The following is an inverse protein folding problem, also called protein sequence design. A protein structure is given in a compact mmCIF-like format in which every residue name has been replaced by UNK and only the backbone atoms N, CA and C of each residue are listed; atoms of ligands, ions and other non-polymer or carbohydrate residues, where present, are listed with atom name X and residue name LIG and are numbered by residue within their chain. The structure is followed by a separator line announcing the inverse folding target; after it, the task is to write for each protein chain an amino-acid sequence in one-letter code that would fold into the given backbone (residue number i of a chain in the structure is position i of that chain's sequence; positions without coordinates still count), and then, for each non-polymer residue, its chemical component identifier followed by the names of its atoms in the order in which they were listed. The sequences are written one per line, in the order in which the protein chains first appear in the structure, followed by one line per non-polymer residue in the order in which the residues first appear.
data_IF_703056106450
#
_entry.id   IF_703056106450
#
_cell.length_a   1.000
_cell.length_b   1.000
_cell.length_c   1.000
_cell.angle_alpha   90.00
_cell.angle_beta   90.00
_cell.angle_gamma   90.00
#
_symmetry.space_group_name_H-M   'P 1'
#
loop_
_entity.id
_entity.type
_entity.pdbx_description
1 polymer ?
#
# COMPACT_ATOMS: atom_id res chain seq x y z
N UNK A 1 -17.22 5.41 -1.31
CA UNK A 1 -16.48 5.09 -2.92
C UNK A 1 -15.36 4.24 -2.49
N UNK A 2 -14.95 3.41 -3.86
CA UNK A 2 -14.31 2.06 -4.18
C UNK A 2 -12.70 3.34 -3.64
N UNK A 3 -12.41 4.43 -4.49
CA UNK A 3 -11.38 4.77 -4.60
C UNK A 3 -10.84 5.44 -3.24
N UNK A 4 -11.74 6.05 -2.30
CA UNK A 4 -11.64 6.35 -0.79
C UNK A 4 -11.00 4.86 -0.15
N UNK A 5 -11.70 4.17 -0.12
CA UNK A 5 -11.13 2.82 0.69
C UNK A 5 -10.23 2.23 0.22
N UNK A 6 -9.87 2.06 -1.21
CA UNK A 6 -8.67 1.59 -1.57
C UNK A 6 -7.37 2.37 -1.31
N UNK A 7 -7.58 3.67 -1.16
CA UNK A 7 -6.27 4.53 -0.75
C UNK A 7 -6.46 4.41 1.17
N UNK A 8 -7.50 3.92 1.83
CA UNK A 8 -7.45 4.22 2.84
C UNK A 8 -6.37 2.62 3.27
N UNK A 9 -6.77 1.58 2.16
CA UNK A 9 -6.01 0.44 2.32
C UNK A 9 -4.24 0.95 2.06
N UNK A 10 -4.38 1.57 1.01
CA UNK A 10 -2.63 1.83 0.79
C UNK A 10 -1.88 2.91 2.32
N UNK A 11 -2.53 3.78 2.82
CA UNK A 11 -2.45 4.36 3.55
C UNK A 11 -2.00 3.48 5.08
N UNK A 12 -3.27 2.37 5.27
CA UNK A 12 -2.82 1.73 6.30
C UNK A 12 -1.61 0.86 6.52
N UNK A 13 -1.31 0.40 5.38
CA UNK A 13 -0.22 -0.66 4.90
C UNK A 13 0.78 0.34 5.01
N UNK A 14 1.42 1.49 4.38
CA UNK A 14 2.42 2.72 4.75
C UNK A 14 2.47 2.92 5.64
N UNK A 15 1.69 2.75 7.10
CA UNK A 15 1.32 3.54 8.42
C UNK A 15 2.15 1.88 9.37
N UNK A 16 0.83 0.69 9.12
CA UNK A 16 1.75 -0.31 9.82
C UNK A 16 2.63 -1.28 9.67
N UNK A 17 2.79 -1.32 8.05
CA UNK A 17 3.45 -2.21 8.04
C UNK A 17 2.75 -3.25 7.11
N UNK A 18 3.00 -4.49 6.50
CA UNK A 18 2.76 -5.96 5.99
C UNK A 18 1.97 -6.31 6.77
N UNK A 19 0.78 -6.34 6.32
CA UNK A 19 -0.20 -7.02 6.87
C UNK A 19 -1.67 -7.84 6.44
N UNK A 20 -2.33 -8.35 6.81
CA UNK A 20 -3.29 -9.09 6.48
C UNK A 20 -4.09 -9.05 6.12
N UNK A 21 -5.17 -9.24 4.97
CA UNK A 21 -6.48 -9.17 4.60
C UNK A 21 -7.24 -9.07 5.41
N UNK A 22 -7.28 -10.10 6.65
CA UNK A 22 -7.58 -10.09 8.06
C UNK A 22 -8.04 -8.55 8.64
N UNK A 23 -6.60 -8.15 9.05
CA UNK A 23 -5.88 -6.69 9.90
C UNK A 23 -6.94 -5.79 8.99
N UNK A 24 -6.76 -5.59 7.58
CA UNK A 24 -6.62 -4.71 6.82
C UNK A 24 -8.78 -4.73 6.71
N UNK A 25 -9.48 -5.65 7.04
CA UNK A 25 -11.10 -5.15 7.13
C UNK A 25 -11.67 -5.26 8.37
N UNK A 26 -10.37 -5.98 9.21
CA UNK A 26 -11.04 -5.13 10.80
C UNK A 26 -10.70 -4.12 10.94
N UNK A 27 -9.55 -3.54 10.34
CA UNK A 27 -9.45 -2.16 10.73
C UNK A 27 -10.15 -0.75 10.12
N UNK A 28 -10.33 -1.34 8.73
CA UNK A 28 -11.16 -0.48 8.13
C UNK A 28 -12.48 -0.89 7.76
N UNK A 29 -13.29 -1.72 8.61
CA UNK A 29 -14.27 -2.01 8.57
C UNK A 29 -15.06 -1.91 7.52
N UNK A 30 -14.51 -2.31 6.82
CA UNK A 30 -15.11 -2.93 5.26
C UNK A 30 -15.31 -4.25 4.78
N UNK A 31 -16.43 -4.55 4.17
CA UNK A 31 -16.79 -6.24 3.79
C UNK A 31 -15.85 -6.48 3.34
N UNK A 32 -15.52 -7.92 3.87
CA UNK A 32 -14.82 -8.76 3.11
C UNK A 32 -14.59 -8.98 1.73
N UNK A 33 -16.01 -9.25 0.90
CA UNK A 33 -15.85 -9.26 -0.61
C UNK A 33 -15.02 -8.06 -1.14
N UNK A 34 -15.63 -6.60 -0.62
CA UNK A 34 -15.34 -5.56 -1.14
C UNK A 34 -13.92 -5.13 -0.80
N UNK A 35 -12.96 -6.03 0.46
CA UNK A 35 -11.53 -6.10 0.33
C UNK A 35 -11.19 -6.71 -0.56
N UNK A 36 -11.31 -7.68 -0.78
CA UNK A 36 -10.84 -8.82 -1.22
C UNK A 36 -10.85 -8.38 -2.90
N UNK A 37 -12.16 -7.26 -3.45
CA UNK A 37 -11.54 -6.90 -4.66
C UNK A 37 -10.96 -5.39 -4.70
N UNK A 38 -11.01 -4.93 -3.56
CA UNK A 38 -9.95 -3.90 -4.10
C UNK A 38 -8.37 -4.47 -3.79
N UNK A 39 -7.98 -5.04 -3.22
CA UNK A 39 -6.98 -5.56 -2.48
C UNK A 39 -6.33 -6.48 -4.18
N UNK A 40 -7.16 -7.30 -5.03
CA UNK A 40 -6.87 -7.74 -5.96
C UNK A 40 -6.57 -7.10 -7.21
N UNK A 41 -7.62 -5.76 -7.03
CA UNK A 41 -7.10 -4.47 -7.87
C UNK A 41 -5.92 -3.73 -7.78
N UNK A 42 -6.05 -3.24 -6.50
CA UNK A 42 -4.58 -3.16 -6.35
C UNK A 42 -3.42 -3.56 -6.36
N UNK A 43 -3.22 -5.19 -6.48
CA UNK A 43 -2.18 -5.77 -6.52
C UNK A 43 -1.85 -5.79 -8.29
N UNK A 44 -3.28 -5.88 -9.02
CA UNK A 44 -2.87 -6.56 -10.32
C UNK A 44 -2.67 -4.89 -10.94
N UNK A 45 -2.52 -3.77 -10.25
CA UNK A 45 -1.75 -2.72 -10.59
C UNK A 45 -0.78 -2.23 -10.13
N UNK A 46 -0.37 -3.23 -9.08
CA UNK A 46 0.81 -3.18 -8.47
C UNK A 46 1.52 -1.66 -7.65
N UNK A 47 0.46 -1.80 -6.88
CA UNK A 47 0.37 -0.98 -5.88
C UNK A 47 0.74 -1.76 -4.55
N UNK A 48 0.63 -2.92 -4.32
CA UNK A 48 0.82 -3.87 -3.30
C UNK A 48 1.12 -5.35 -3.86
N UNK A 49 1.74 -6.04 -2.96
CA UNK A 49 2.26 -7.43 -3.35
C UNK A 49 2.01 -8.06 -2.47
N UNK A 50 2.12 -9.33 -2.12
CA UNK A 50 1.74 -10.30 -1.08
C UNK A 50 3.17 -10.86 -0.92
N UNK A 51 3.53 -10.83 0.43
CA UNK A 51 4.98 -11.78 1.22
C UNK A 51 4.73 -12.40 1.33
N UNK A 52 6.11 -13.53 1.83
CA UNK A 52 6.20 -15.02 2.22
C UNK A 52 4.94 -15.61 3.40
N UNK A 53 4.34 -14.36 3.91
CA UNK A 53 3.73 -14.82 4.84
C UNK A 53 2.15 -14.10 4.42
N UNK A 54 2.01 -14.10 3.56
CA UNK A 54 0.54 -13.87 2.72
C UNK A 54 0.03 -12.30 3.43
N UNK A 55 0.90 -11.84 3.92
CA UNK A 55 1.11 -10.46 4.27
C UNK A 55 1.11 -9.38 2.63
N UNK A 56 -0.41 -8.11 3.26
CA UNK A 56 0.17 -7.04 1.61
C UNK A 56 1.10 -6.50 2.17
N UNK A 57 1.87 -5.61 1.12
CA UNK A 57 2.70 -4.75 1.43
C UNK A 57 2.95 -4.08 0.47
N UNK A 58 3.15 -2.93 0.62
CA UNK A 58 3.24 -1.80 -0.63
C UNK A 58 4.46 -2.78 -1.28
N UNK A 59 4.48 -1.91 -2.68
CA UNK A 59 5.05 -3.12 -4.00
C UNK A 59 6.76 -2.08 -4.16
N UNK A 60 7.10 -3.42 -4.37
CA UNK A 60 8.86 -2.65 -4.84
C UNK A 60 9.15 -2.26 -5.87
N UNK A 61 8.13 -1.74 -7.21
CA UNK A 61 8.15 -1.22 -7.56
C UNK A 61 7.88 0.45 -8.00
N UNK A 62 6.71 0.55 -6.70
CA UNK A 62 6.37 1.77 -5.82
C UNK A 62 7.37 2.44 -5.22
N UNK A 63 8.38 1.54 -4.74
CA UNK A 63 9.65 2.15 -3.40
C UNK A 63 10.47 2.56 -4.00
N UNK A 64 10.71 1.27 -5.74
CA UNK A 64 12.05 1.65 -6.32
C UNK A 64 11.48 3.28 -7.13
N UNK A 65 10.29 3.91 -7.52
CA UNK A 65 10.13 5.02 -8.32
C UNK A 65 10.19 6.02 -7.18
N UNK A 66 9.53 5.79 -6.48
CA UNK A 66 9.59 6.75 -5.10
C UNK A 66 11.16 7.41 -5.04
N UNK A 67 12.31 5.91 -4.77
CA UNK A 67 13.32 6.23 -4.28
C UNK A 67 14.12 6.68 -5.50
N UNK A 68 13.69 6.57 -6.32
CA UNK A 68 14.85 6.74 -7.46
C UNK A 68 14.22 8.52 -8.17
N UNK A 69 13.02 8.84 -7.90
CA UNK A 69 12.61 10.02 -8.68
C UNK A 69 13.33 11.07 -7.12
N UNK A 70 13.50 10.36 -6.04
CA UNK A 70 14.13 11.39 -4.52
C UNK A 70 15.23 11.31 -4.71
N UNK A 71 15.99 10.37 -5.28
CA UNK A 71 17.24 10.41 -5.50
C UNK A 71 17.57 11.83 -6.92
N UNK A 72 17.16 11.42 -7.72
CA UNK A 72 16.90 12.59 -9.09
C UNK A 72 16.93 14.00 -8.00
N UNK A 73 16.29 13.86 -7.44
CA UNK A 73 15.48 15.55 -6.71
C UNK A 73 16.28 15.79 -5.76
N UNK A 74 17.73 15.15 -4.70
CA UNK A 74 18.54 15.38 -4.15
C UNK A 74 17.66 14.93 -2.65
N UNK A 75 18.02 13.89 -2.92
CA UNK A 75 17.09 13.50 -0.97
C UNK A 75 17.36 14.52 -0.01
N UNK A 76 17.98 15.16 0.11
CA UNK A 76 18.78 16.15 1.24
C UNK A 76 18.06 17.20 1.37
N UNK A 77 17.76 18.02 -0.29
CA UNK A 77 16.65 18.79 -0.20
C UNK A 77 15.43 18.80 0.46
N UNK A 78 14.93 17.75 0.03
CA UNK A 78 13.28 17.17 0.43
C UNK A 78 13.86 17.32 2.31
N UNK A 79 14.59 16.65 2.78
CA UNK A 79 14.84 16.07 4.43
C UNK A 79 15.24 17.79 4.52
N UNK A 80 15.55 18.82 4.32
CA UNK A 80 16.47 20.19 4.83
C UNK A 80 14.51 20.45 5.63
N UNK A 81 15.12 20.92 6.75
CA UNK A 81 13.79 22.03 7.04
C UNK A 81 13.73 23.33 6.21
#
# INVERSE_FOLDING_TARGET
PALTRAIDILNLIARIGPCSAAIIIETLRIPKSTAYLLLNELKRQRFISLDHQDNYCLWTKLVELSGHALSKMDLRELARP
#
